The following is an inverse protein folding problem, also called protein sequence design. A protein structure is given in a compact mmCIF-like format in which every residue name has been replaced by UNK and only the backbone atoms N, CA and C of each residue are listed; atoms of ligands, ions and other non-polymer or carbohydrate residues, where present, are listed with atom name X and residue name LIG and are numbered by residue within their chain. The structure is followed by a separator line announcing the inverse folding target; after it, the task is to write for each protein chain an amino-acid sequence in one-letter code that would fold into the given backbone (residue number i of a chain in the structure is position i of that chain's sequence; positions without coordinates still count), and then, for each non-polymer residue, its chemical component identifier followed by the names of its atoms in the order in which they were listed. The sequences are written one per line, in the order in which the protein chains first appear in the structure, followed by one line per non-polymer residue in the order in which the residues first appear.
data_IF_857834627080
#
_entry.id   IF_857834627080
#
_cell.length_a   1.000
_cell.length_b   1.000
_cell.length_c   1.000
_cell.angle_alpha   90.00
_cell.angle_beta   90.00
_cell.angle_gamma   90.00
#
_symmetry.space_group_name_H-M   'P 1'
#
loop_
_entity.id
_entity.type
_entity.pdbx_description
1 polymer ?
#
# COMPACT_ATOMS: atom_id res chain seq x y z
N UNK A 1 -19.80 -13.67 -7.72
CA UNK A 1 -19.95 -12.60 -7.17
C UNK A 1 -20.89 -12.12 -6.42
N UNK A 2 -19.91 -12.16 -4.92
CA UNK A 2 -20.56 -11.06 -3.83
C UNK A 2 -21.07 -9.86 -3.93
N UNK A 3 -21.94 -9.83 -3.38
CA UNK A 3 -22.62 -8.09 -3.38
C UNK A 3 -21.55 -7.33 -2.26
N UNK A 4 -21.20 -6.47 -2.47
CA UNK A 4 -20.69 -5.35 -1.46
C UNK A 4 -22.46 -5.24 -0.90
N UNK A 5 -22.05 -5.61 0.43
CA UNK A 5 -23.04 -4.50 1.73
C UNK A 5 -22.68 -4.13 1.99
N UNK A 6 -23.20 -2.68 2.11
CA UNK A 6 -23.00 -1.32 2.87
C UNK A 6 -23.77 -1.21 3.41
N UNK A 7 -22.89 -0.98 4.74
CA UNK A 7 -23.93 -0.16 6.05
C UNK A 7 -23.34 1.16 6.93
N UNK A 8 -24.76 2.04 6.47
CA UNK A 8 -24.04 3.72 6.82
C UNK A 8 -25.03 3.67 8.65
N UNK A 9 -23.41 3.73 9.35
CA UNK A 9 -23.68 3.73 10.74
C UNK A 9 -25.06 4.67 11.00
N UNK A 10 -25.90 4.74 12.21
CA UNK A 10 -27.11 5.68 12.53
C UNK A 10 -26.67 7.23 12.50
N UNK A 11 -25.71 7.37 12.88
CA UNK A 11 -24.58 8.89 13.03
C UNK A 11 -24.24 9.61 11.62
N UNK A 12 -24.63 8.61 10.30
CA UNK A 12 -24.28 9.66 9.03
C UNK A 12 -22.61 9.12 9.00
N UNK A 13 -21.79 8.98 10.22
CA UNK A 13 -19.96 9.75 10.17
C UNK A 13 -19.31 8.31 9.55
N UNK A 14 -19.73 7.48 9.58
CA UNK A 14 -19.04 6.24 9.02
C UNK A 14 -19.81 5.33 8.67
N UNK A 15 -19.15 4.80 7.18
CA UNK A 15 -19.34 4.01 6.37
C UNK A 15 -18.81 3.06 6.19
N UNK A 16 -19.03 1.69 6.65
CA UNK A 16 -19.03 0.21 6.47
C UNK A 16 -19.01 -0.56 5.42
N UNK A 17 -17.37 -0.61 4.61
CA UNK A 17 -17.89 -1.19 3.21
C UNK A 17 -17.33 -2.89 3.57
N UNK A 18 -18.31 -3.44 3.09
CA UNK A 18 -18.21 -5.16 2.68
C UNK A 18 -17.81 -4.93 1.39
N UNK A 19 -16.52 -5.75 1.43
CA UNK A 19 -15.59 -6.62 0.24
C UNK A 19 -15.89 -8.12 0.26
N UNK A 20 -16.11 -9.15 -0.44
CA UNK A 20 -15.90 -10.47 -0.33
C UNK A 20 -14.11 -10.72 -0.52
N UNK A 21 -13.97 -11.54 0.75
CA UNK A 21 -12.64 -11.61 0.86
C UNK A 21 -12.56 -13.12 0.11
N UNK A 22 -11.01 -13.30 -0.64
CA UNK A 22 -10.43 -14.44 -1.28
C UNK A 22 -9.58 -15.20 -0.26
N UNK A 23 -9.05 -16.62 -0.14
CA UNK A 23 -8.55 -17.27 0.75
C UNK A 23 -6.93 -16.31 1.22
N UNK A 24 -7.18 -15.31 0.31
CA UNK A 24 -5.24 -14.44 0.36
C UNK A 24 -6.00 -13.36 1.12
N UNK A 25 -7.32 -13.04 1.57
CA UNK A 25 -7.48 -12.10 2.49
C UNK A 25 -8.45 -10.98 1.78
N UNK A 26 -8.65 -9.64 2.10
CA UNK A 26 -9.33 -8.71 1.26
C UNK A 26 -8.46 -8.21 0.22
N UNK A 27 -9.05 -8.03 -0.90
CA UNK A 27 -8.71 -7.86 -2.52
C UNK A 27 -8.58 -6.55 -2.69
N UNK A 28 -6.97 -5.79 -2.41
CA UNK A 28 -6.81 -4.57 -2.41
C UNK A 28 -7.34 -3.74 -3.32
N UNK A 29 -7.54 -4.44 -4.50
CA UNK A 29 -8.23 -3.39 -6.14
C UNK A 29 -9.30 -3.11 -6.02
N UNK A 30 -9.98 -4.12 -5.52
CA UNK A 30 -11.40 -4.04 -4.89
C UNK A 30 -11.61 -3.03 -3.49
N UNK A 31 -11.31 -3.00 -2.83
CA UNK A 31 -10.76 -1.80 -2.00
C UNK A 31 -11.18 -0.34 -2.64
N UNK A 32 -9.97 0.04 -3.60
CA UNK A 32 -9.44 0.30 -4.26
C UNK A 32 -11.01 1.53 -5.18
N UNK A 33 -11.33 0.32 -6.36
CA UNK A 33 -12.90 0.30 -6.74
C UNK A 33 -13.65 1.09 -5.84
N UNK A 34 -13.69 0.19 -4.78
CA UNK A 34 -15.14 0.73 -3.35
C UNK A 34 -14.75 2.44 -3.09
N UNK A 35 -13.76 2.85 -3.06
CA UNK A 35 -13.00 3.88 -2.35
C UNK A 35 -13.03 5.01 -3.54
N UNK A 36 -12.84 4.62 -4.88
CA UNK A 36 -12.71 6.04 -6.15
C UNK A 36 -14.14 6.31 -6.70
N UNK A 37 -15.17 5.01 -5.82
CA UNK A 37 -16.44 4.91 -6.57
C UNK A 37 -17.33 5.65 -5.66
N UNK A 38 -16.70 6.31 -4.94
CA UNK A 38 -17.00 7.55 -3.56
C UNK A 38 -16.16 8.87 -4.17
N UNK A 39 -15.89 8.79 -4.69
CA UNK A 39 -14.75 10.32 -5.33
C UNK A 39 -13.50 10.15 -4.76
N UNK A 40 -12.73 9.30 -4.15
CA UNK A 40 -11.87 9.30 -3.16
C UNK A 40 -10.41 8.69 -4.52
N UNK A 41 -10.08 9.87 -4.92
CA UNK A 41 -9.20 9.36 -6.11
C UNK A 41 -7.71 9.83 -5.36
N UNK A 42 -7.41 9.76 -4.40
CA UNK A 42 -5.99 10.22 -3.76
C UNK A 42 -6.05 9.53 -2.44
N UNK A 43 -5.54 8.28 -2.21
CA UNK A 43 -5.29 7.50 -0.95
C UNK A 43 -4.04 7.54 -0.61
N UNK A 44 -3.71 7.68 0.95
CA UNK A 44 -2.55 7.61 1.61
C UNK A 44 -2.73 6.46 2.40
N UNK A 45 -1.65 5.16 1.59
CA UNK A 45 -1.74 3.85 2.70
C UNK A 45 -0.85 3.57 3.54
N UNK A 46 -1.38 3.96 4.65
CA UNK A 46 0.00 3.79 5.77
C UNK A 46 -0.58 2.29 6.70
N UNK A 47 0.46 2.06 7.86
CA UNK A 47 -0.12 1.03 8.60
C UNK A 47 1.31 -0.32 8.95
N UNK A 48 1.26 -1.45 9.11
CA UNK A 48 1.89 -2.17 9.45
C UNK A 48 2.45 -3.08 8.05
N UNK A 49 3.31 -3.75 7.89
CA UNK A 49 4.47 -4.40 6.85
C UNK A 49 3.13 -5.34 6.39
N UNK A 50 2.68 -5.70 6.69
CA UNK A 50 1.35 -6.62 5.81
C UNK A 50 0.21 -5.98 5.12
N UNK A 51 0.01 -4.78 5.82
CA UNK A 51 -0.78 -3.93 4.98
C UNK A 51 -0.06 -2.90 3.71
N UNK A 52 1.12 -2.38 3.95
CA UNK A 52 1.98 -1.99 2.96
C UNK A 52 2.45 -3.18 1.64
N UNK A 53 2.51 -4.14 2.33
CA UNK A 53 2.61 -5.41 1.58
C UNK A 53 1.84 -5.88 0.04
N UNK A 54 0.67 -5.71 1.16
CA UNK A 54 -0.63 -6.05 0.01
C UNK A 54 -0.72 -5.06 -0.91
N UNK A 55 -0.83 -4.00 -0.64
CA UNK A 55 -0.56 -2.79 -1.70
C UNK A 55 0.71 -3.19 -3.11
N UNK A 56 1.67 -3.25 -2.25
CA UNK A 56 2.85 -3.13 -3.73
C UNK A 56 2.65 -4.34 -3.72
N UNK A 57 2.46 -5.63 -3.76
CA UNK A 57 2.23 -6.90 -4.03
C UNK A 57 1.15 -6.61 -4.87
N UNK A 58 0.27 -6.06 -5.05
CA UNK A 58 -1.14 -6.13 -6.08
C UNK A 58 -0.69 -5.01 -7.07
N UNK A 59 0.42 -3.99 -7.25
CA UNK A 59 0.85 -3.56 -7.70
C UNK A 59 0.12 -2.41 -8.23
N UNK A 60 -0.24 -1.69 -7.12
CA UNK A 60 -1.70 -0.73 -7.06
C UNK A 60 -1.27 0.39 -5.96
N UNK A 61 0.35 0.81 -6.07
CA UNK A 61 0.75 1.77 -5.32
C UNK A 61 1.38 2.58 -7.01
N UNK A 62 1.19 4.05 -6.86
CA UNK A 62 1.46 4.81 -7.82
C UNK A 62 3.14 5.14 -7.20
N UNK A 63 3.61 5.43 -5.65
CA UNK A 63 4.17 5.82 -4.71
C UNK A 63 4.45 5.24 -3.79
N UNK A 64 5.44 4.94 -3.63
CA UNK A 64 6.17 4.44 -2.06
C UNK A 64 7.04 5.15 -1.57
N UNK A 65 7.00 5.47 -0.02
CA UNK A 65 7.38 6.07 0.70
C UNK A 65 8.40 5.93 1.93
N UNK A 66 9.65 5.51 2.12
CA UNK A 66 10.18 4.83 3.30
C UNK A 66 11.34 5.90 4.09
N UNK A 67 11.06 5.97 5.13
CA UNK A 67 12.01 7.05 6.25
C UNK A 67 12.39 5.94 6.47
N UNK A 68 13.77 6.26 6.77
CA UNK A 68 15.11 6.21 7.49
C UNK A 68 15.49 6.54 8.34
N UNK A 69 15.51 6.02 10.00
CA UNK A 69 16.31 6.59 10.83
C UNK A 69 17.51 6.40 10.95
N UNK A 70 18.62 7.42 11.80
CA UNK A 70 19.73 7.16 12.07
C UNK A 70 19.90 5.67 13.38
N UNK A 71 19.12 5.16 13.18
CA UNK A 71 19.12 4.03 14.61
C UNK A 71 19.19 2.41 13.76
N UNK A 72 19.83 1.94 14.37
CA UNK A 72 20.44 0.31 14.16
C UNK A 72 19.83 -0.33 15.35
N UNK A 73 18.75 -1.43 14.53
CA UNK A 73 18.16 -2.34 15.72
C UNK A 73 19.17 -3.34 15.34
N UNK A 74 19.12 -4.59 16.16
CA UNK A 74 19.90 -5.85 16.04
C UNK A 74 18.58 -6.57 15.34
N UNK A 75 17.33 -6.62 15.39
CA UNK A 75 15.87 -7.15 15.05
C UNK A 75 14.88 -6.58 15.10
N UNK A 76 13.72 -6.60 14.08
CA UNK A 76 12.50 -5.97 14.30
C UNK A 76 12.03 -6.28 13.33
N UNK A 77 10.58 -6.04 12.96
CA UNK A 77 9.21 -6.06 12.32
C UNK A 77 10.12 -5.44 11.09
N UNK A 78 10.08 -6.35 9.62
CA UNK A 78 10.08 -6.09 8.75
C UNK A 78 8.77 -5.07 8.26
N UNK A 79 9.27 -3.77 7.77
CA UNK A 79 8.44 -2.27 6.72
C UNK A 79 7.64 -2.89 5.72
N UNK A 80 8.47 -4.10 5.16
CA UNK A 80 8.05 -5.28 3.79
C UNK A 80 8.00 -6.34 3.85
N UNK A 81 7.15 -7.29 3.53
CA UNK A 81 7.74 -8.67 3.39
C UNK A 81 7.19 -9.35 1.92
N UNK A 82 8.17 -9.02 1.06
CA UNK A 82 8.49 -9.81 -0.09
C UNK A 82 8.60 -11.22 0.20
N UNK A 83 8.88 -11.69 -1.06
CA UNK A 83 9.39 -13.45 -1.34
C UNK A 83 10.79 -12.89 -1.06
N UNK A 84 11.69 -13.78 -1.19
CA UNK A 84 13.02 -13.51 -1.24
C UNK A 84 13.52 -13.24 -2.39
N UNK A 85 14.32 -12.48 -2.91
CA UNK A 85 14.93 -11.90 -4.00
C UNK A 85 16.07 -13.09 -4.43
N UNK A 86 16.48 -14.29 -5.07
CA UNK A 86 17.23 -15.21 -5.77
C UNK A 86 18.57 -14.28 -5.97
N UNK A 87 18.44 -13.02 -6.46
CA UNK A 87 19.72 -12.67 -7.02
C UNK A 87 19.55 -10.99 -7.21
N UNK A 88 20.19 -9.93 -6.61
CA UNK A 88 20.59 -8.42 -7.02
C UNK A 88 20.08 -7.88 -8.26
N UNK A 89 20.43 -8.69 -9.46
CA UNK A 89 20.15 -8.14 -10.42
C UNK A 89 18.06 -8.23 -10.55
N UNK A 90 17.83 -9.24 -9.96
CA UNK A 90 16.06 -9.60 -10.10
C UNK A 90 14.98 -8.41 -8.63
N UNK A 91 15.99 -8.21 -8.17
CA UNK A 91 15.89 -6.92 -7.37
C UNK A 91 14.27 -5.78 -7.99
N UNK A 92 13.43 -5.54 -6.88
CA UNK A 92 12.79 -4.64 -7.12
C UNK A 92 13.28 -3.42 -7.74
N UNK A 93 13.32 -2.36 -9.06
CA UNK A 93 13.85 -1.53 -9.10
C UNK A 93 12.89 -0.22 -9.33
N UNK A 94 12.77 0.94 -8.37
CA UNK A 94 11.49 2.15 -8.54
C UNK A 94 11.76 2.74 -9.93
N UNK A 95 11.15 3.18 -11.06
CA UNK A 95 11.68 4.19 -11.81
C UNK A 95 12.23 5.07 -11.75
N UNK A 96 11.69 5.57 -10.69
CA UNK A 96 12.54 7.06 -10.47
C UNK A 96 12.50 6.60 -8.32
N UNK A 97 13.65 7.24 -8.30
CA UNK A 97 14.06 7.88 -6.43
C UNK A 97 14.28 9.45 -6.46
N UNK A 98 13.63 10.11 -5.50
CA UNK A 98 13.98 10.65 -4.88
C UNK A 98 14.60 10.66 -3.40
N UNK A 99 15.22 11.65 -2.30
CA UNK A 99 15.38 11.28 -1.56
C UNK A 99 15.55 13.09 -0.52
N UNK A 100 15.13 12.60 0.50
CA UNK A 100 14.97 14.17 1.44
C UNK A 100 15.33 13.91 2.59
N UNK A 101 15.99 14.69 3.52
CA UNK A 101 16.20 15.20 4.71
C UNK A 101 14.77 15.58 5.37
N UNK A 102 14.65 15.05 6.32
CA UNK A 102 13.76 15.20 7.29
C UNK A 102 14.39 14.87 9.04
N UNK A 103 14.34 15.78 9.41
CA UNK A 103 15.11 16.52 10.31
C UNK A 103 16.32 15.43 10.53
N UNK A 104 16.46 14.49 11.36
CA UNK A 104 17.77 13.51 11.20
C UNK A 104 17.43 12.30 10.53
N UNK A 105 15.79 12.15 9.53
CA UNK A 105 15.66 10.90 9.33
C UNK A 105 15.65 11.08 8.01
N UNK A 106 15.99 10.29 6.72
CA UNK A 106 15.79 10.60 5.38
C UNK A 106 14.76 9.91 4.67
N UNK A 107 13.70 10.64 4.40
CA UNK A 107 13.17 10.04 3.37
C UNK A 107 13.04 9.70 2.13
N UNK A 108 12.89 8.46 1.52
CA UNK A 108 13.46 7.62 0.61
C UNK A 108 12.01 7.93 -0.42
N UNK A 109 11.44 8.37 -1.70
CA UNK A 109 10.30 8.41 -2.45
C UNK A 109 10.51 7.82 -3.52
N UNK A 110 9.95 6.70 -3.85
CA UNK A 110 10.03 5.90 -5.07
C UNK A 110 8.73 6.01 -5.72
N UNK A 111 9.02 6.41 -7.14
CA UNK A 111 7.89 6.71 -8.44
C UNK A 111 7.89 5.03 -8.66
N UNK A 112 6.45 3.97 -8.64
CA UNK A 112 6.55 3.12 -9.23
C UNK A 112 5.93 2.87 -10.67
N UNK A 113 6.11 1.90 -11.40
CA UNK A 113 5.31 1.29 -12.56
C UNK A 113 4.18 1.64 -12.04
N UNK A 114 3.04 1.95 -12.84
CA UNK A 114 1.60 1.49 -12.96
C UNK A 114 1.52 0.18 -13.65
N UNK A 115 1.14 -0.56 -12.65
CA UNK A 115 0.72 -2.36 -13.25
C UNK A 115 -0.78 -2.20 -13.36
N UNK A 116 -1.66 -1.23 -12.93
CA UNK A 116 -2.87 -1.04 -13.27
C UNK A 116 -3.00 -0.25 -13.59
N UNK A 117 -4.24 -0.37 -14.63
CA UNK A 117 -4.75 0.90 -15.67
C UNK A 117 -5.77 1.80 -14.45
N UNK A 118 -5.13 2.92 -14.84
CA UNK A 118 -5.47 4.19 -14.38
C UNK A 118 -7.13 4.42 -14.96
N UNK A 119 -8.09 3.47 -15.29
CA UNK A 119 -9.45 4.11 -15.93
C UNK A 119 -10.15 3.25 -15.02
#
# INVERSE_FOLDING_TARGET
MGSINNYISENNHVEIIGIPTTDEGLPVRDCIRALRSRGLLRLFVEGGGDTVTRFFNGGTLDRLQISVAPTVFGSGRPGLRLPPTPTAQEAFRPKQCSHFQLGDDILFDFELEKVWPSK
#
